data_IF_568960604390
#
_entry.id   IF_568960604390
#
_cell.length_a   1.000
_cell.length_b   1.000
_cell.length_c   1.000
_cell.angle_alpha   90.00
_cell.angle_beta   90.00
_cell.angle_gamma   90.00
#
_symmetry.space_group_name_H-M   'P 1'
#
loop_
_entity.id
_entity.type
_entity.pdbx_description
1 polymer ?
#
# COMPACT_ATOMS: atom_id res chain seq x y z
N UNK A 1 5.10 18.38 -4.92
CA UNK A 1 6.04 18.35 -5.60
C UNK A 1 5.47 18.13 -7.01
N UNK A 2 4.43 17.42 -7.73
CA UNK A 2 3.80 17.76 -8.93
C UNK A 2 3.59 19.27 -9.25
N UNK A 3 3.30 19.90 -8.23
CA UNK A 3 3.99 21.36 -8.48
C UNK A 3 4.82 21.92 -9.03
N UNK A 4 5.84 21.72 -8.24
CA UNK A 4 7.20 22.25 -8.85
C UNK A 4 7.69 21.90 -10.08
N UNK A 5 6.97 20.65 -10.66
CA UNK A 5 7.18 20.27 -12.06
C UNK A 5 6.18 20.42 -12.92
N UNK A 6 4.86 20.85 -13.06
CA UNK A 6 3.97 21.13 -13.52
C UNK A 6 4.46 21.32 -14.98
N UNK A 7 5.07 22.48 -15.04
CA UNK A 7 5.50 23.14 -16.28
C UNK A 7 6.16 22.21 -17.65
N UNK A 8 7.06 20.75 -16.51
CA UNK A 8 7.47 19.62 -17.12
C UNK A 8 6.71 18.90 -17.93
N UNK A 9 5.62 18.40 -16.88
CA UNK A 9 4.13 17.59 -17.28
C UNK A 9 3.33 17.90 -17.90
N UNK A 10 3.35 19.75 -18.23
CA UNK A 10 2.18 20.16 -19.05
C UNK A 10 2.54 19.71 -20.67
N UNK A 11 3.07 19.00 -21.22
CA UNK A 11 2.97 18.53 -22.65
C UNK A 11 2.59 17.23 -22.58
N UNK A 12 1.92 16.56 -21.45
CA UNK A 12 1.29 15.32 -21.18
C UNK A 12 -0.29 15.77 -21.31
N UNK A 13 -1.00 14.38 -21.92
CA UNK A 13 -2.71 14.71 -21.83
C UNK A 13 -3.01 14.80 -20.05
N UNK A 14 -2.46 13.77 -19.52
CA UNK A 14 -2.89 14.55 -17.82
C UNK A 14 -2.24 15.68 -17.17
N UNK A 15 -2.18 16.36 -17.81
CA UNK A 15 -1.44 18.08 -17.08
C UNK A 15 -3.06 18.90 -17.12
N UNK A 16 -4.58 18.71 -17.15
CA UNK A 16 -5.44 19.37 -17.12
C UNK A 16 -6.06 18.98 -15.71
N UNK A 17 -6.19 17.64 -15.36
CA UNK A 17 -6.44 16.70 -14.57
C UNK A 17 -5.49 17.57 -13.71
N UNK A 18 -4.52 17.63 -13.56
CA UNK A 18 -3.12 17.54 -12.16
C UNK A 18 -3.48 19.26 -11.79
N UNK A 19 -3.72 20.08 -12.76
CA UNK A 19 -4.24 21.75 -12.87
C UNK A 19 -5.64 22.14 -11.79
N UNK A 20 -6.27 21.16 -12.52
CA UNK A 20 -7.82 21.24 -11.80
C UNK A 20 -7.46 20.46 -10.18
N UNK A 21 -6.92 19.99 -9.79
CA UNK A 21 -6.60 19.31 -8.68
C UNK A 21 -5.80 20.22 -7.88
N UNK A 22 -5.01 21.02 -8.37
CA UNK A 22 -3.95 22.57 -7.62
C UNK A 22 -5.18 23.37 -7.61
N UNK A 23 -5.78 24.15 -8.33
CA UNK A 23 -7.04 24.44 -8.38
C UNK A 23 -8.19 24.76 -7.56
N UNK A 24 -8.27 23.63 -6.85
CA UNK A 24 -9.40 23.17 -6.40
C UNK A 24 -9.46 23.55 -4.45
N UNK A 25 -9.19 24.51 -3.68
CA UNK A 25 -9.08 25.04 -2.71
C UNK A 25 -10.03 24.93 -1.69
N UNK A 26 -11.08 24.22 -2.19
CA UNK A 26 -12.44 24.43 -0.90
C UNK A 26 -12.63 23.23 0.04
N UNK A 27 -13.13 23.82 1.48
CA UNK A 27 -13.19 22.13 2.29
C UNK A 27 -14.52 21.89 2.63
N UNK A 28 -15.04 22.27 1.16
CA UNK A 28 -16.25 21.06 1.11
C UNK A 28 -16.43 19.83 1.05
N UNK A 29 -17.31 19.07 1.17
CA UNK A 29 -17.47 17.48 1.19
C UNK A 29 -17.30 17.40 -0.68
N UNK A 30 -18.16 18.31 -1.53
CA UNK A 30 -17.79 18.36 -2.47
C UNK A 30 -16.38 18.67 -3.78
N UNK A 31 -15.64 19.53 -2.81
CA UNK A 31 -14.49 19.70 -2.80
C UNK A 31 -13.46 18.54 -2.67
N UNK A 32 -13.79 18.01 -1.72
CA UNK A 32 -12.78 16.64 -1.31
C UNK A 32 -13.27 15.55 -2.18
N UNK A 33 -14.66 15.55 -2.46
CA UNK A 33 -15.09 14.37 -3.59
C UNK A 33 -14.44 14.55 -5.05
N UNK A 34 -14.49 15.73 -5.35
CA UNK A 34 -13.89 15.96 -6.65
C UNK A 34 -12.59 15.98 -6.85
N UNK A 35 -11.69 16.31 -5.34
CA UNK A 35 -10.34 15.93 -6.02
C UNK A 35 -10.04 14.69 -5.76
N UNK A 36 -10.33 13.86 -5.00
CA UNK A 36 -10.22 12.55 -4.77
C UNK A 36 -10.39 11.72 -6.46
N UNK A 37 -11.69 12.12 -7.02
CA UNK A 37 -11.88 11.70 -8.16
C UNK A 37 -11.05 12.21 -9.49
N UNK A 38 -10.58 13.62 -9.43
CA UNK A 38 -9.39 14.04 -9.59
C UNK A 38 -8.11 13.09 -10.14
N UNK A 39 -7.67 13.52 -8.87
CA UNK A 39 -6.65 12.45 -8.64
C UNK A 39 -5.83 11.22 -8.81
N UNK A 40 -7.50 10.84 -9.21
CA UNK A 40 -7.46 8.88 -9.33
C UNK A 40 -7.56 8.71 -10.87
N UNK A 41 -7.75 10.13 -11.81
CA UNK A 41 -7.76 10.49 -13.37
C UNK A 41 -6.64 10.40 -13.37
N UNK A 42 -5.79 11.64 -12.58
CA UNK A 42 -4.10 11.87 -12.66
C UNK A 42 -3.42 10.99 -12.53
N UNK A 43 -3.68 10.03 -11.58
CA UNK A 43 -2.81 8.91 -11.09
C UNK A 43 -2.96 7.35 -12.49
N UNK A 44 -4.18 7.09 -12.62
CA UNK A 44 -4.29 6.65 -13.56
C UNK A 44 -3.77 7.05 -15.38
N UNK A 45 -3.83 8.36 -15.46
CA UNK A 45 -3.59 8.70 -17.06
C UNK A 45 -1.64 8.58 -16.74
N UNK A 46 -1.43 9.12 -15.85
CA UNK A 46 0.33 8.65 -15.51
C UNK A 46 0.56 7.42 -15.39
N UNK A 47 0.30 6.20 -15.02
CA UNK A 47 0.17 4.82 -15.00
C UNK A 47 0.37 4.28 -16.28
N UNK A 48 -0.83 4.78 -17.35
CA UNK A 48 -0.91 4.38 -18.53
C UNK A 48 0.05 5.11 -18.84
N UNK A 49 0.08 6.34 -19.11
CA UNK A 49 1.32 7.06 -20.12
C UNK A 49 2.87 6.03 -19.66
N UNK A 50 3.21 5.62 -18.39
CA UNK A 50 4.46 5.09 -18.40
C UNK A 50 4.36 3.68 -18.88
N UNK A 51 3.19 2.92 -18.44
CA UNK A 51 3.09 1.64 -19.20
C UNK A 51 3.44 1.58 -20.89
N UNK A 52 2.76 2.50 -21.38
CA UNK A 52 3.08 2.60 -23.16
C UNK A 52 3.88 3.61 -23.18
N UNK A 53 5.13 3.90 -22.63
CA UNK A 53 6.29 4.37 -22.77
C UNK A 53 6.01 5.65 -23.75
N UNK A 54 5.20 6.28 -23.35
CA UNK A 54 4.59 7.62 -23.95
C UNK A 54 5.43 8.56 -22.81
N UNK A 55 5.19 8.53 -21.57
CA UNK A 55 5.77 9.22 -20.56
C UNK A 55 7.42 9.02 -20.29
N UNK A 56 8.25 10.07 -20.05
CA UNK A 56 9.89 10.16 -20.35
C UNK A 56 9.63 9.74 -18.18
N UNK A 57 10.45 8.32 -18.53
CA UNK A 57 10.62 7.57 -17.30
C UNK A 57 12.10 8.54 -16.71
N UNK A 58 13.19 9.37 -17.53
CA UNK A 58 14.08 10.01 -16.27
C UNK A 58 12.95 11.12 -15.88
N UNK A 59 12.24 11.52 -16.13
CA UNK A 59 11.32 12.62 -15.57
C UNK A 59 10.50 12.36 -14.19
N UNK A 60 10.54 11.24 -14.35
CA UNK A 60 9.53 10.16 -13.50
C UNK A 60 10.54 9.63 -12.45
N UNK A 61 11.60 9.16 -12.95
CA UNK A 61 12.78 8.86 -11.72
C UNK A 61 13.27 9.88 -11.22
N UNK A 62 13.49 11.36 -11.75
CA UNK A 62 13.59 12.71 -11.44
C UNK A 62 12.84 13.14 -9.85
N UNK A 63 11.75 12.90 -10.31
CA UNK A 63 10.87 13.52 -9.23
C UNK A 63 10.83 12.19 -8.29
N UNK A 64 11.23 11.35 -8.40
CA UNK A 64 10.55 10.18 -7.33
C UNK A 64 11.88 10.27 -6.85
N UNK A 65 13.30 10.20 -7.17
CA UNK A 65 14.32 9.99 -6.34
C UNK A 65 14.63 11.66 -5.26
N UNK A 66 13.95 12.61 -6.06
CA UNK A 66 13.75 13.55 -5.34
C UNK A 66 13.19 13.28 -4.25
N UNK A 67 11.69 13.45 -4.16
CA UNK A 67 10.86 13.01 -3.60
C UNK A 67 11.52 11.71 -2.09
N UNK A 68 11.69 10.94 -2.57
CA UNK A 68 12.49 9.77 -1.82
C UNK A 68 13.83 10.35 -1.07
N UNK A 69 14.49 11.32 -1.29
CA UNK A 69 15.69 12.02 -0.72
C UNK A 69 15.37 12.71 0.05
N UNK A 70 14.07 13.53 0.17
CA UNK A 70 13.20 14.14 1.11
C UNK A 70 13.04 13.66 2.37
N UNK A 71 12.41 12.31 1.98
CA UNK A 71 11.85 11.58 3.28
C UNK A 71 12.98 11.16 4.01
N UNK A 72 14.03 10.25 3.32
CA UNK A 72 15.17 10.16 4.20
C UNK A 72 15.78 11.01 5.18
N UNK A 73 16.24 12.71 4.32
CA UNK A 73 16.57 13.58 5.52
C UNK A 73 15.96 14.14 5.86
N UNK A 74 14.01 13.60 6.27
CA UNK A 74 13.25 14.03 6.86
C UNK A 74 13.53 12.83 8.39
N UNK A 75 13.59 11.65 8.16
CA UNK A 75 13.67 10.71 8.56
C UNK A 75 15.02 10.79 9.78
N UNK A 76 16.06 11.29 8.96
CA UNK A 76 17.28 11.84 9.75
C UNK A 76 17.20 12.85 10.88
N UNK A 77 16.84 13.81 10.30
CA UNK A 77 17.00 15.17 10.64
C UNK A 77 15.67 14.84 12.31
N UNK A 78 14.54 14.35 11.71
CA UNK A 78 13.73 14.10 13.34
C UNK A 78 14.54 12.86 14.33
N UNK A 79 15.19 12.32 13.86
CA UNK A 79 15.79 11.02 14.51
C UNK A 79 16.83 11.39 16.33
N UNK A 80 16.57 11.19 17.00
CA UNK A 80 17.00 11.23 18.17
C UNK A 80 17.07 10.55 19.24
N UNK A 81 18.21 9.41 19.24
CA UNK A 81 18.83 8.69 19.90
C UNK A 81 17.68 8.04 21.24
N UNK A 82 17.05 7.38 21.41
CA UNK A 82 16.70 7.23 22.96
C UNK A 82 15.98 8.29 23.15
N UNK A 83 15.31 9.07 22.66
CA UNK A 83 13.92 9.95 22.70
C UNK A 83 13.43 9.62 21.39
N UNK A 84 13.59 9.97 20.14
CA UNK A 84 12.62 10.29 19.19
C UNK A 84 13.05 8.97 17.93
N UNK A 85 12.45 7.77 17.67
CA UNK A 85 12.97 6.92 16.43
C UNK A 85 12.04 6.73 15.58
N UNK A 86 12.70 7.04 13.78
CA UNK A 86 12.20 7.77 13.01
C UNK A 86 12.79 6.40 11.81
N UNK A 87 11.94 6.18 11.01
CA UNK A 87 12.43 4.99 9.91
C UNK A 87 12.35 5.82 8.85
N UNK A 88 13.04 5.61 7.63
CA UNK A 88 12.63 6.10 6.29
C UNK A 88 11.55 4.78 5.52
N UNK A 89 10.70 4.98 4.59
CA UNK A 89 9.66 4.14 4.73
C UNK A 89 8.60 5.11 3.10
N UNK A 90 8.57 4.23 3.00
CA UNK A 90 7.07 4.50 1.66
C UNK A 90 6.04 3.41 1.48
N UNK A 91 4.83 4.01 0.84
CA UNK A 91 3.81 2.95 0.76
C UNK A 91 3.96 2.63 -1.11
N UNK A 92 4.01 1.07 -1.51
CA UNK A 92 4.11 0.50 -2.45
C UNK A 92 2.44 0.22 -2.55
N UNK A 93 1.84 0.98 -3.57
CA UNK A 93 0.99 1.56 -4.01
C UNK A 93 0.53 0.34 -4.77
N UNK A 94 0.18 -0.98 -4.52
CA UNK A 94 -0.56 -2.06 -5.82
C UNK A 94 -1.87 -2.43 -5.76
N UNK A 95 -2.00 -3.01 -7.04
CA UNK A 95 -3.29 -3.83 -6.89
C UNK A 95 -3.68 -4.76 -7.93
N UNK A 96 -4.47 -5.68 -7.98
CA UNK A 96 -4.24 -6.76 -8.89
C UNK A 96 -5.25 -6.09 -10.14
N UNK A 97 -6.06 -5.07 -10.14
CA UNK A 97 -6.73 -4.65 -10.80
C UNK A 97 -6.44 -3.18 -10.96
N UNK A 98 -6.57 -2.21 -11.95
CA UNK A 98 -5.80 -0.43 -12.12
C UNK A 98 -7.01 -0.42 -11.00
N UNK A 99 -6.89 -0.43 -9.57
CA UNK A 99 -7.14 0.36 -8.46
C UNK A 99 -8.54 -0.18 -8.04
N UNK A 100 -8.84 -1.62 -8.09
CA UNK A 100 -10.40 -2.17 -7.66
C UNK A 100 -10.00 -3.30 -6.46
N UNK A 101 -8.23 -3.88 -6.00
CA UNK A 101 -8.14 -5.00 -5.55
C UNK A 101 -7.01 -4.43 -4.68
N UNK A 102 -6.68 -4.09 -3.85
CA UNK A 102 -5.52 -3.45 -2.96
C UNK A 102 -4.59 -4.25 -2.42
N UNK A 103 -3.61 -4.38 -3.00
CA UNK A 103 -2.25 -5.27 -2.47
C UNK A 103 -0.87 -3.95 -1.56
N UNK A 104 -1.40 -2.96 -1.25
CA UNK A 104 -0.98 -2.23 -0.56
C UNK A 104 0.17 -2.47 0.62
N UNK A 105 1.43 -2.31 0.30
CA UNK A 105 2.21 -2.72 1.43
C UNK A 105 3.04 -1.00 2.12
N UNK A 106 3.74 -0.92 2.78
CA UNK A 106 4.23 0.12 3.83
C UNK A 106 5.68 -0.23 3.34
N UNK A 107 6.92 -0.17 3.23
CA UNK A 107 8.07 -0.84 2.91
C UNK A 107 8.57 0.17 3.88
N UNK A 108 9.51 -0.47 5.26
CA UNK A 108 10.29 -0.11 6.18
C UNK A 108 11.39 -0.17 5.89
N UNK A 109 12.67 0.76 6.11
CA UNK A 109 13.91 0.00 6.39
C UNK A 109 14.58 0.68 7.59
N UNK A 110 15.28 -0.19 7.70
CA UNK A 110 15.90 -0.81 9.56
C UNK A 110 16.77 0.71 9.65
N UNK A 111 17.11 0.90 8.80
CA UNK A 111 17.98 2.72 8.76
C UNK A 111 18.31 3.23 7.94
N UNK A 112 18.81 4.59 7.74
CA UNK A 112 18.76 5.25 6.50
C UNK A 112 20.33 5.29 5.39
N UNK A 113 21.23 4.25 5.95
CA UNK A 113 22.39 3.93 5.31
C UNK A 113 22.20 3.02 3.89
N UNK A 114 22.97 3.36 3.13
CA UNK A 114 23.18 2.97 1.77
C UNK A 114 21.64 2.92 1.00
N UNK A 115 20.86 3.20 1.38
CA UNK A 115 19.42 3.36 0.92
C UNK A 115 19.31 3.73 -0.75
N UNK A 116 18.81 2.62 -1.59
CA UNK A 116 19.15 3.22 -2.44
C UNK A 116 18.24 4.52 -3.46
N UNK A 117 18.69 4.75 -4.16
CA UNK A 117 18.38 5.61 -4.77
C UNK A 117 16.97 6.10 -5.41
N UNK A 118 16.70 5.21 -5.97
CA UNK A 118 15.48 4.86 -6.64
C UNK A 118 14.78 3.51 -5.60
N UNK A 119 13.32 3.44 -5.25
CA UNK A 119 13.00 2.95 -4.66
C UNK A 119 11.57 2.15 -5.60
N UNK A 120 11.73 0.54 -5.32
CA UNK A 120 10.82 -0.39 -6.05
C UNK A 120 9.38 0.17 -6.19
N UNK A 121 8.80 0.37 -6.96
CA UNK A 121 7.32 1.05 -7.10
C UNK A 121 6.15 -0.16 -7.65
N UNK A 122 4.82 0.00 -7.74
CA UNK A 122 3.94 -0.08 -8.53
C UNK A 122 4.03 0.06 -10.02
N UNK A 123 5.22 1.47 -10.55
CA UNK A 123 5.20 1.19 -12.03
C UNK A 123 6.41 0.36 -12.51
N UNK A 124 7.30 -0.30 -11.67
CA UNK A 124 7.83 -1.36 -11.88
C UNK A 124 7.52 -2.87 -12.06
N UNK A 125 6.62 -3.20 -10.96
CA UNK A 125 5.47 -4.13 -11.25
C UNK A 125 4.31 -3.77 -10.16
N UNK A 126 3.13 -4.59 -10.92
CA UNK A 126 2.02 -4.95 -9.48
C UNK A 126 2.25 -5.68 -8.30
N UNK A 127 2.87 -7.43 -9.46
CA UNK A 127 3.29 -8.29 -8.17
C UNK A 127 3.95 -8.20 -6.97
N UNK A 128 3.84 -8.17 -5.73
CA UNK A 128 3.86 -8.22 -4.57
C UNK A 128 5.37 -9.00 -4.09
N UNK A 129 5.31 -9.77 -5.31
CA UNK A 129 6.42 -11.07 -4.78
C UNK A 129 7.83 -10.56 -5.73
N UNK A 130 7.85 -9.46 -6.96
CA UNK A 130 8.68 -8.60 -7.38
C UNK A 130 9.06 -7.99 -6.46
N UNK A 131 8.26 -7.17 -5.49
CA UNK A 131 8.67 -6.50 -4.38
C UNK A 131 9.75 -7.26 -3.61
N UNK A 132 8.99 -8.37 -3.00
CA UNK A 132 10.40 -9.34 -2.39
C UNK A 132 11.01 -9.75 -2.69
N UNK A 133 11.36 -10.16 -4.04
CA UNK A 133 13.02 -10.18 -5.20
C UNK A 133 13.50 -9.27 -4.78
N UNK A 134 12.99 -8.19 -4.97
CA UNK A 134 14.09 -6.37 -4.91
C UNK A 134 14.55 -5.94 -3.38
N UNK A 135 13.65 -6.55 -2.41
CA UNK A 135 14.12 -6.88 -1.03
C UNK A 135 15.03 -7.63 -0.86
N UNK A 136 14.78 -8.45 -1.18
CA UNK A 136 16.29 -9.61 -1.25
C UNK A 136 17.70 -9.01 -1.64
N UNK A 137 17.54 -8.78 -3.03
CA UNK A 137 18.92 -7.83 -2.92
C UNK A 137 18.87 -7.39 -2.64
N UNK A 138 18.33 -6.04 -1.83
CA UNK A 138 18.98 -5.03 -1.42
C UNK A 138 19.06 -5.68 -0.16
N UNK A 139 18.64 -6.43 0.67
CA UNK A 139 19.47 -7.35 1.74
C UNK A 139 20.44 -7.83 1.99
N UNK A 140 21.08 -8.48 0.31
CA UNK A 140 21.82 -9.16 0.04
C UNK A 140 23.62 -7.82 0.04
N UNK A 141 22.40 -6.53 -0.42
CA UNK A 141 23.44 -5.38 -0.46
C UNK A 141 23.64 -5.01 1.16
N UNK A 142 23.25 -5.56 1.76
CA UNK A 142 23.18 -4.92 3.57
C UNK A 142 22.36 -4.00 4.19
N UNK A 143 21.27 -3.51 2.93
CA UNK A 143 19.75 -2.68 3.30
C UNK A 143 18.97 -4.32 3.69
N UNK A 144 18.48 -3.60 5.15
CA UNK A 144 17.61 -4.24 5.81
C UNK A 144 16.50 -3.61 5.88
N UNK A 145 15.18 -4.38 5.14
CA UNK A 145 13.48 -3.89 5.04
C UNK A 145 12.77 -4.46 5.72
N UNK A 146 11.34 -4.28 5.99
CA UNK A 146 10.01 -4.72 6.15
C UNK A 146 8.96 -4.56 5.18
N UNK A 147 7.98 -5.00 4.76
CA UNK A 147 6.74 -4.84 4.62
C UNK A 147 5.75 -5.07 5.24
N UNK A 148 4.87 -4.50 5.37
CA UNK A 148 3.40 -4.31 6.15
C UNK A 148 2.38 -4.12 5.49
N UNK A 149 1.60 -5.46 4.69
CA UNK A 149 0.51 -5.28 4.36
C UNK A 149 -0.82 -4.84 5.26
N UNK A 150 -1.46 -3.62 4.10
CA UNK A 150 -2.62 -3.34 4.71
C UNK A 150 -3.41 -3.30 4.10
N UNK A 151 -4.69 -2.59 4.52
CA UNK A 151 -6.08 -2.68 3.68
C UNK A 151 -6.18 -3.91 3.19
N UNK A 152 -5.89 -5.11 3.94
CA UNK A 152 -6.37 -6.48 2.74
C UNK A 152 -7.89 -6.97 2.93
N UNK A 153 -8.81 -6.04 3.76
CA UNK A 153 -10.29 -6.13 3.80
C UNK A 153 -11.03 -5.11 2.11
N UNK A 154 -10.13 -4.73 1.76
CA UNK A 154 -10.35 -4.30 0.54
C UNK A 154 -9.71 -5.07 -0.84
N UNK A 155 -9.10 -6.02 -0.63
CA UNK A 155 -8.12 -6.67 -1.25
C UNK A 155 -9.11 -7.75 -2.38
N UNK A 156 -10.51 -8.24 -2.10
CA UNK A 156 -10.89 -8.75 -2.82
C UNK A 156 -10.44 -10.06 -2.60
N UNK A 157 -10.17 -10.50 -1.79
CA UNK A 157 -9.64 -12.10 -1.36
C UNK A 157 -7.88 -12.08 -1.88
N UNK A 158 -7.49 -11.19 -2.43
CA UNK A 158 -5.93 -11.13 -3.16
C UNK A 158 -5.18 -11.47 -2.12
N UNK A 159 -5.16 -10.64 -1.21
CA UNK A 159 -3.87 -10.69 0.18
C UNK A 159 -3.69 -11.23 0.61
N UNK A 160 -4.23 -12.52 0.75
CA UNK A 160 -3.87 -13.44 1.22
C UNK A 160 -4.30 -14.94 0.41
N UNK A 161 -3.95 -14.53 -0.80
CA UNK A 161 -4.69 -15.60 -1.82
C UNK A 161 -4.05 -17.27 -1.37
N UNK A 162 -4.91 -18.27 -1.85
CA UNK A 162 -4.18 -19.64 -1.86
C UNK A 162 -3.35 -20.16 -3.11
N UNK A 163 -3.08 -18.78 -4.11
CA UNK A 163 -2.31 -19.38 -4.49
C UNK A 163 -1.53 -17.83 -5.04
N UNK A 164 -0.13 -17.85 -5.91
CA UNK A 164 0.63 -17.16 -6.25
C UNK A 164 -0.06 -16.00 -7.02
N UNK A 165 0.77 -15.08 -7.54
CA UNK A 165 0.18 -13.39 -7.98
C UNK A 165 -0.47 -13.47 -9.13
N UNK A 166 0.37 -14.64 -9.97
CA UNK A 166 -0.21 -15.12 -11.36
C UNK A 166 -1.38 -16.36 -11.79
N UNK A 167 -1.78 -16.97 -9.94
CA UNK A 167 -2.06 -17.81 -9.79
C UNK A 167 -1.85 -19.44 -10.15
N UNK A 168 -0.67 -19.28 -9.82
CA UNK A 168 -0.33 -20.31 -9.88
C UNK A 168 0.66 -21.05 -8.28
N UNK A 169 0.39 -22.50 -8.10
CA UNK A 169 0.94 -23.45 -6.76
C UNK A 169 1.73 -22.43 -5.99
N UNK A 170 1.44 -21.92 -4.60
CA UNK A 170 2.02 -21.49 -3.62
C UNK A 170 3.31 -22.50 -3.57
N UNK A 171 4.75 -22.42 -3.05
CA UNK A 171 5.73 -23.20 -3.17
C UNK A 171 6.59 -23.01 -2.14
N UNK A 172 7.51 -23.20 -1.35
CA UNK A 172 8.10 -23.08 -0.30
C UNK A 172 9.19 -22.20 -0.01
N UNK A 173 9.52 -21.62 -2.07
CA UNK A 173 10.11 -20.25 -2.16
C UNK A 173 9.28 -19.21 -1.76
N UNK A 174 8.00 -19.25 -2.31
CA UNK A 174 7.21 -18.03 -2.23
C UNK A 174 6.88 -18.30 -0.66
N UNK A 175 6.84 -19.25 0.35
CA UNK A 175 6.60 -18.65 1.75
C UNK A 175 7.81 -18.33 2.46
N UNK A 176 8.87 -18.62 1.81
CA UNK A 176 10.22 -18.31 2.41
C UNK A 176 10.45 -17.09 2.53
N UNK A 177 10.22 -15.95 1.10
CA UNK A 177 10.44 -15.02 0.94
C UNK A 177 8.86 -14.09 1.42
N UNK A 178 8.27 -14.52 1.64
CA UNK A 178 6.72 -14.09 2.22
C UNK A 178 7.25 -13.70 3.65
N UNK A 179 7.44 -14.83 4.34
CA UNK A 179 7.60 -14.64 5.73
C UNK A 179 9.11 -13.90 6.08
N UNK A 180 9.82 -13.89 5.31
CA UNK A 180 11.34 -12.95 5.12
C UNK A 180 10.60 -11.14 5.61
N UNK A 181 10.04 -11.34 4.19
CA UNK A 181 9.47 -9.76 4.04
C UNK A 181 8.18 -8.99 4.69
N UNK A 182 7.70 -10.10 4.40
CA UNK A 182 6.08 -9.68 5.58
C UNK A 182 5.76 -10.43 6.50
N UNK A 183 6.66 -10.03 7.92
CA UNK A 183 6.63 -10.22 9.13
C UNK A 183 5.93 -9.59 10.09
N UNK A 184 4.68 -8.76 9.81
CA UNK A 184 3.51 -8.10 10.02
C UNK A 184 2.67 -8.21 8.82
N UNK A 185 1.05 -7.66 9.86
CA UNK A 185 0.09 -6.98 9.00
C UNK A 185 -0.21 -6.02 9.78
N UNK A 186 -1.24 -5.30 9.13
CA UNK A 186 -1.81 -4.31 9.98
C UNK A 186 -3.64 -4.86 9.52
N UNK A 187 -3.80 -4.59 11.22
CA UNK A 187 -5.10 -5.12 11.28
C UNK A 187 -6.30 -4.23 11.16
N UNK A 188 -6.41 -3.05 11.72
CA UNK A 188 -7.13 -2.46 11.48
C UNK A 188 -6.63 -0.75 11.12
N UNK A 189 -7.45 -0.16 10.64
CA UNK A 189 -7.23 1.42 10.42
C UNK A 189 -8.06 2.46 10.10
N UNK A 190 -7.94 3.28 9.38
CA UNK A 190 -9.24 4.51 9.14
C UNK A 190 -10.23 4.03 7.83
N UNK A 191 -9.75 2.85 7.12
CA UNK A 191 -10.58 2.24 6.27
C UNK A 191 -11.32 0.68 6.42
N UNK A 192 -11.57 1.21 7.85
CA UNK A 192 -11.98 -0.20 8.73
C UNK A 192 -11.00 -1.22 8.56
N UNK A 193 -11.52 -2.01 9.59
CA UNK A 193 -10.83 -3.59 10.32
C UNK A 193 -10.93 -4.46 9.32
N UNK A 194 -9.74 -4.85 9.10
CA UNK A 194 -9.33 -6.18 8.47
C UNK A 194 -9.06 -7.66 9.12
N UNK A 195 -9.39 -7.20 10.54
CA UNK A 195 -9.46 -8.79 11.92
C UNK A 195 -10.31 -9.77 10.40
N UNK A 196 -11.74 -9.56 10.66
CA UNK A 196 -12.65 -10.65 10.06
C UNK A 196 -13.85 -9.76 10.02
N UNK A 197 -14.90 -10.58 9.40
CA UNK A 197 -16.09 -9.85 8.76
C UNK A 197 -16.80 -11.11 9.59
N UNK A 198 -18.12 -10.71 9.74
CA UNK A 198 -19.60 -11.34 10.10
C UNK A 198 -19.67 -12.39 9.41
N UNK A 199 -19.76 -12.55 8.12
CA UNK A 199 -20.09 -13.48 7.07
C UNK A 199 -19.11 -14.89 7.53
N UNK A 200 -17.61 -14.24 7.96
CA UNK A 200 -16.61 -15.07 7.89
C UNK A 200 -16.43 -15.80 9.56
N UNK A 201 -16.99 -15.04 10.23
CA UNK A 201 -17.26 -15.39 12.31
C UNK A 201 -18.59 -15.30 12.03
N UNK A 202 -19.22 -16.08 11.93
CA UNK A 202 -20.78 -16.14 12.05
C UNK A 202 -21.00 -15.96 13.51
N UNK A 203 -20.48 -16.56 14.60
CA UNK A 203 -20.97 -17.04 15.98
C UNK A 203 -19.90 -15.67 16.98
N UNK A 204 -19.16 -14.36 16.12
CA UNK A 204 -18.55 -13.78 17.00
C UNK A 204 -19.25 -12.35 16.84
N UNK A 205 -19.89 -11.82 17.99
CA UNK A 205 -20.88 -10.76 18.31
C UNK A 205 -19.80 -9.63 17.57
N UNK A 206 -18.69 -9.32 17.93
CA UNK A 206 -17.70 -8.30 17.52
C UNK A 206 -17.51 -8.46 15.95
N UNK A 207 -17.60 -8.98 15.29
CA UNK A 207 -17.06 -9.64 14.21
C UNK A 207 -17.68 -8.28 12.78
N UNK A 208 -18.50 -7.48 13.49
CA UNK A 208 -18.40 -5.95 12.50
C UNK A 208 -18.41 -5.05 13.18
N UNK A 209 -17.56 -4.73 14.13
CA UNK A 209 -16.94 -3.26 14.85
C UNK A 209 -15.63 -3.31 13.90
N UNK A 210 -16.20 -2.13 13.62
CA UNK A 210 -15.18 -0.94 12.70
C UNK A 210 -15.00 -1.65 11.17
N UNK A 211 -16.55 -2.27 10.85
CA UNK A 211 -16.27 -2.97 9.24
C UNK A 211 -16.88 -1.86 8.66
N UNK A 212 -15.84 -1.73 7.46
CA UNK A 212 -16.31 -0.55 6.49
C UNK A 212 -17.44 -0.94 5.91
N UNK A 213 -18.75 -0.09 6.02
CA UNK A 213 -19.80 0.12 5.23
C UNK A 213 -20.61 0.90 4.28
N UNK A 214 -19.22 1.44 3.53
CA UNK A 214 -19.33 1.95 1.93
C UNK A 214 -18.36 2.55 1.27
N UNK A 215 -17.99 1.34 0.93
CA UNK A 215 -16.72 1.46 -0.21
C UNK A 215 -17.33 1.78 -1.43
N UNK A 216 -16.58 2.82 -2.35
CA UNK A 216 -17.19 2.89 -3.72
C UNK A 216 -16.56 2.03 -4.93
N UNK A 217 -16.56 0.86 -4.49
CA UNK A 217 -16.27 -0.44 -5.15
C UNK A 217 -17.15 -1.79 -5.02
N UNK A 218 -17.96 -1.71 -5.42
CA UNK A 218 -18.93 -3.32 -5.04
C UNK A 218 -18.66 -4.53 -5.28
N UNK A 219 -17.54 -4.41 -6.39
CA UNK A 219 -16.49 -5.82 -6.60
C UNK A 219 -15.58 -5.95 -4.97
N UNK A 220 -15.17 -5.64 -4.55
CA UNK A 220 -14.49 -5.61 -3.37
C UNK A 220 -15.03 -6.33 -2.48
N UNK A 221 -16.32 -6.38 -2.03
CA UNK A 221 -16.86 -7.69 -1.26
C UNK A 221 -17.45 -8.78 -1.73
N UNK A 222 -17.38 -8.96 -2.71
CA UNK A 222 -17.38 -9.97 -3.90
C UNK A 222 -16.71 -11.24 -3.18
N UNK A 223 -15.41 -11.17 -2.45
CA UNK A 223 -14.64 -12.11 -2.28
C UNK A 223 -14.02 -11.65 -0.66
N UNK A 224 -14.75 -12.28 0.41
CA UNK A 224 -14.33 -11.96 1.86
C UNK A 224 -13.00 -12.73 2.01
N UNK A 225 -12.97 -13.56 1.42
CA UNK A 225 -12.04 -15.07 1.78
C UNK A 225 -11.08 -14.39 1.16
N UNK A 226 -9.86 -14.73 2.10
CA UNK A 226 -8.53 -14.11 1.64
C UNK A 226 -8.05 -12.57 1.57
N UNK A 227 -9.29 -11.96 2.72
CA UNK A 227 -9.09 -10.44 2.35
C UNK A 227 -8.67 -10.42 3.85
N UNK A 228 -9.11 -11.07 4.93
CA UNK A 228 -8.73 -10.94 6.41
C UNK A 228 -8.30 -11.85 7.11
N UNK A 229 -7.68 -11.11 8.09
CA UNK A 229 -5.98 -11.65 9.44
C UNK A 229 -6.47 -13.25 9.80
N UNK A 230 -7.76 -13.12 10.23
CA UNK A 230 -8.45 -14.23 11.00
C UNK A 230 -8.50 -15.74 9.63
N UNK A 231 -8.84 -15.28 8.58
CA UNK A 231 -8.77 -16.20 7.47
C UNK A 231 -7.90 -16.28 6.83
N UNK A 232 -6.46 -15.68 6.51
CA UNK A 232 -5.11 -15.89 6.35
C UNK A 232 -4.96 -16.65 7.32
N UNK A 233 -5.21 -16.72 8.68
CA UNK A 233 -4.38 -18.09 9.81
C UNK A 233 -4.57 -19.74 9.38
N UNK A 234 -5.85 -19.39 9.01
CA UNK A 234 -7.12 -20.46 8.71
C UNK A 234 -6.50 -20.85 7.37
N UNK A 235 -5.92 -20.25 6.23
CA UNK A 235 -5.59 -20.95 5.35
C UNK A 235 -4.40 -21.41 5.03
N UNK A 236 -3.48 -20.39 5.95
CA UNK A 236 -2.32 -20.93 6.60
C UNK A 236 -1.93 -22.57 6.95
N UNK A 237 -2.83 -22.65 7.97
CA UNK A 237 -2.92 -23.70 8.19
C UNK A 237 -3.49 -24.57 7.64
N UNK A 238 -4.26 -24.74 6.56
CA UNK A 238 -4.67 -25.49 5.49
C UNK A 238 -3.57 -25.92 4.71
N UNK A 239 -2.88 -24.37 4.12
CA UNK A 239 -1.38 -25.22 3.54
C UNK A 239 -0.44 -25.93 4.17
N UNK A 240 -0.63 -25.49 5.69
CA UNK A 240 0.60 -26.57 6.39
C UNK A 240 0.27 -27.74 6.26
N UNK A 241 -1.26 -28.27 6.80
CA UNK A 241 -1.72 -29.24 6.57
C UNK A 241 -1.54 -30.29 4.88
N UNK A 242 -1.45 -29.40 3.89
CA UNK A 242 -0.94 -30.29 2.46
C UNK A 242 0.77 -30.06 2.38
N UNK A 243 0.85 -30.15 3.54
CA UNK A 243 2.94 -30.10 3.46
C UNK A 243 3.74 -29.31 2.81
N UNK A 244 2.80 -27.93 2.61
CA UNK A 244 3.77 -26.33 2.65
C UNK A 244 4.17 -25.96 3.92
N UNK A 245 4.90 -25.31 3.87
CA UNK A 245 5.19 -24.05 5.31
C UNK A 245 3.79 -22.82 5.43
N UNK A 246 3.92 -22.62 6.72
CA UNK A 246 2.41 -21.57 6.58
C UNK A 246 3.13 -20.18 6.12
N UNK A 247 2.53 -19.54 5.59
CA UNK A 247 3.30 -17.96 4.95
C UNK A 247 2.21 -16.94 5.48
N UNK A 248 1.38 -17.40 6.51
CA UNK A 248 0.63 -16.10 7.44
C UNK A 248 1.17 -16.81 8.81
N UNK A 249 2.23 -16.85 8.71
CA UNK A 249 2.82 -16.51 10.69
C UNK A 249 3.28 -15.19 11.25
N UNK A 250 2.08 -14.19 11.05
CA UNK A 250 2.77 -12.68 10.72
C UNK A 250 1.96 -11.93 12.32
N UNK A 251 3.14 -11.28 12.53
CA UNK A 251 2.46 -10.17 13.59
C UNK A 251 1.13 -9.71 13.56
N UNK A 252 0.71 -8.73 14.13
CA UNK A 252 -0.61 -7.95 13.83
C UNK A 252 0.01 -6.23 14.78
N UNK A 253 0.00 -5.78 13.97
CA UNK A 253 -0.56 -3.89 14.05
C UNK A 253 -1.87 -3.56 13.91
N UNK A 254 -2.39 -2.28 14.71
CA UNK A 254 -2.59 -1.56 14.31
C UNK A 254 -2.28 -0.02 13.78
N UNK A 255 -3.20 0.77 12.87
CA UNK A 255 -2.58 1.88 12.21
C UNK A 255 -3.44 3.05 12.30
N UNK A 256 -3.62 3.90 11.47
CA UNK A 256 -4.35 4.96 10.99
C UNK A 256 -4.34 4.62 9.77
N UNK A 257 -3.01 4.67 8.74
CA UNK A 257 -2.97 4.69 7.31
C UNK A 257 -3.59 6.69 7.15
N UNK A 258 -2.63 7.70 7.88
CA UNK A 258 -3.12 8.84 7.48
C UNK A 258 -2.28 9.39 6.56
N UNK A 259 -2.57 9.92 5.39
CA UNK A 259 -1.51 10.67 4.52
C UNK A 259 -1.19 12.13 4.58
N UNK A 260 -1.58 12.35 6.16
CA UNK A 260 -0.85 13.84 6.65
C UNK A 260 0.80 13.45 7.85
N UNK A 261 1.00 14.30 7.89
CA UNK A 261 2.06 14.67 8.76
C UNK A 261 1.85 14.53 10.71
N UNK A 262 0.05 14.64 10.71
CA UNK A 262 -0.33 14.66 12.14
C UNK A 262 -0.91 13.21 12.53
N UNK A 263 -0.71 13.02 13.40
CA UNK A 263 -1.24 11.38 13.79
C UNK A 263 -2.90 11.33 13.71
N UNK A 264 -3.26 10.11 13.23
CA UNK A 264 -4.86 9.96 13.80
C UNK A 264 -5.44 9.76 15.08
N UNK A 265 -6.10 10.55 15.32
CA UNK A 265 -6.77 10.47 16.73
C UNK A 265 -8.04 10.87 16.47
N UNK A 266 -9.10 9.63 17.00
CA UNK A 266 -10.52 9.23 16.85
C UNK A 266 -11.22 10.53 16.49
N UNK A 267 -10.82 11.31 15.05
CA UNK A 267 -11.70 12.56 14.52
C UNK A 267 -12.36 12.15 13.17
N UNK A 268 -13.69 11.60 13.03
CA UNK A 268 -13.92 12.19 11.87
C UNK A 268 -13.49 13.10 10.47
N UNK A 269 -12.78 13.95 11.12
CA UNK A 269 -11.90 15.10 10.23
C UNK A 269 -10.58 14.44 9.59
N UNK A 270 -10.32 13.05 10.41
CA UNK A 270 -8.79 12.81 9.44
C UNK A 270 -9.43 11.20 8.89
N UNK A 271 -10.55 10.91 8.95
CA UNK A 271 -10.86 9.72 8.02
C UNK A 271 -11.27 10.19 6.23
N UNK A 272 -11.16 11.90 6.08
CA UNK A 272 -11.33 12.24 5.11
C UNK A 272 -9.77 12.01 4.14
N UNK A 273 -9.45 10.56 3.77
CA UNK A 273 -8.72 10.12 2.75
C UNK A 273 -9.19 10.37 1.56
N UNK A 274 -9.28 11.67 1.39
CA UNK A 274 -9.77 12.32 0.40
C UNK A 274 -8.53 12.25 -1.06
N UNK A 275 -7.46 11.42 -0.68
CA UNK A 275 -5.79 11.13 -1.40
C UNK A 275 -6.63 9.16 -1.46
N UNK A 276 -7.25 8.67 -1.75
CA UNK A 276 -7.72 7.44 -2.17
C UNK A 276 -8.35 7.56 -2.92
#
# INVERSE_FOLDING_TARGET
>A
EAADTSSEFSKYDFSEPMHDLNETVSNSIFSILKRSGLFRTFARAVNESYQEGSLDRNLVDKVANSTWQKTINAADDAYKPGIFTTFAGYEYTSSVDLYDRYLHRNVIFKDTKNLPDRIFSRLDSQDPEELWNWMDIRREEGVESLAIPHNSNISGGAAFSMSDYNGGPIDETYVSKRLRNEPLVEITQAKGTSETHPFLSKNDEWANFEAITNHPGEKILSNLKGSYVRDAYLRGLTLAEQGLSNPYKFGIIGSSDTHVGGGSYTCLLYTSDAAD
#
